data_IF_673590162738
#
_entry.id   IF_673590162738
#
_cell.length_a   1.000
_cell.length_b   1.000
_cell.length_c   1.000
_cell.angle_alpha   90.00
_cell.angle_beta   90.00
_cell.angle_gamma   90.00
#
_symmetry.space_group_name_H-M   'P 1'
#
loop_
_entity.id
_entity.type
_entity.pdbx_description
1 polymer ?
#
# COMPACT_ATOMS: atom_id res chain seq x y z
N UNK A 1 -2.26 19.55 35.01
CA UNK A 1 -2.28 18.32 34.71
C UNK A 1 -1.11 17.86 34.62
N UNK A 2 -0.19 17.45 35.33
CA UNK A 2 1.29 16.43 34.95
C UNK A 2 0.94 15.74 33.72
N UNK A 3 2.07 15.97 32.30
CA UNK A 3 1.90 15.21 31.03
C UNK A 3 3.12 14.41 31.61
N UNK A 4 2.76 13.02 31.52
CA UNK A 4 3.39 11.64 32.01
C UNK A 4 3.98 11.70 31.00
N UNK A 5 5.25 12.01 31.10
CA UNK A 5 6.52 11.54 29.90
C UNK A 5 6.57 10.01 29.82
N UNK A 6 5.88 9.63 28.77
CA UNK A 6 5.85 8.51 28.36
C UNK A 6 7.78 8.09 27.76
N UNK A 7 8.65 8.18 28.52
CA UNK A 7 10.04 7.53 28.09
C UNK A 7 10.27 6.24 27.33
N UNK A 8 9.72 6.53 25.82
CA UNK A 8 9.56 5.52 25.01
C UNK A 8 8.56 5.67 24.08
N UNK A 9 8.43 4.77 22.73
CA UNK A 9 7.11 4.60 22.05
C UNK A 9 6.05 4.19 22.48
N UNK A 10 5.10 4.60 22.21
CA UNK A 10 3.84 4.00 22.67
C UNK A 10 3.69 2.75 22.50
N UNK A 11 2.77 1.90 23.34
CA UNK A 11 1.90 0.60 23.03
C UNK A 11 1.57 0.96 21.28
N UNK A 12 1.92 0.12 20.59
CA UNK A 12 1.82 -0.36 19.25
C UNK A 12 0.04 -0.50 18.86
N UNK A 13 -0.52 -0.11 18.27
CA UNK A 13 -1.63 -0.23 18.03
C UNK A 13 -2.24 -1.84 17.22
N UNK A 14 -3.35 -2.50 18.31
CA UNK A 14 -3.66 -3.70 17.59
C UNK A 14 -4.31 -3.62 16.14
N UNK A 15 -3.75 -4.95 15.49
CA UNK A 15 -3.98 -4.70 14.29
C UNK A 15 -4.44 -6.31 14.08
N UNK A 16 -5.08 -6.77 12.41
CA UNK A 16 -4.88 -7.66 11.87
C UNK A 16 -3.67 -8.03 11.50
N UNK A 17 -3.50 -9.37 11.37
CA UNK A 17 -2.30 -9.88 10.93
C UNK A 17 -2.25 -10.45 9.46
N UNK A 18 -1.40 -9.23 8.16
CA UNK A 18 -1.51 -9.98 6.55
C UNK A 18 -0.29 -11.12 6.48
N UNK A 19 -0.47 -11.85 5.66
CA UNK A 19 0.63 -12.72 5.46
C UNK A 19 1.21 -12.62 4.62
N UNK A 20 2.37 -12.05 4.14
CA UNK A 20 3.04 -11.71 2.65
C UNK A 20 4.30 -13.08 2.17
N UNK A 21 3.99 -13.99 1.97
CA UNK A 21 4.90 -15.21 1.84
C UNK A 21 5.01 -15.57 3.14
N UNK A 22 6.39 -15.51 3.67
CA UNK A 22 7.15 -16.07 5.33
C UNK A 22 6.86 -14.58 5.95
N UNK A 23 6.41 -13.34 5.12
CA UNK A 23 6.71 -12.21 6.61
C UNK A 23 5.44 -11.93 7.38
N UNK A 24 5.02 -11.76 8.16
CA UNK A 24 3.79 -11.08 8.80
C UNK A 24 3.82 -9.68 9.23
N UNK A 25 2.73 -8.88 8.52
CA UNK A 25 2.73 -7.32 9.31
C UNK A 25 1.45 -7.40 9.82
N UNK A 26 1.83 -6.57 10.98
CA UNK A 26 0.76 -6.12 11.95
C UNK A 26 0.55 -6.87 13.38
N UNK A 27 -0.36 -6.38 13.94
CA UNK A 27 -0.54 -7.70 15.47
C UNK A 27 0.97 -7.21 16.41
N UNK A 28 1.44 -8.18 16.77
CA UNK A 28 2.74 -7.45 17.79
C UNK A 28 4.27 -8.17 17.04
N UNK A 29 3.25 -8.31 15.38
CA UNK A 29 5.13 -8.44 14.75
C UNK A 29 5.78 -7.19 14.63
N UNK A 30 7.23 -6.94 14.32
CA UNK A 30 8.23 -5.98 13.44
C UNK A 30 7.49 -5.49 12.89
N UNK A 31 7.71 -4.24 12.53
CA UNK A 31 7.77 -3.23 11.90
C UNK A 31 8.35 -3.62 10.56
N UNK A 32 7.54 -4.32 9.40
CA UNK A 32 8.61 -4.68 8.41
C UNK A 32 8.43 -3.83 6.78
N UNK A 33 10.33 -3.84 6.74
CA UNK A 33 10.75 -2.94 5.57
C UNK A 33 10.65 -3.34 4.67
N UNK A 34 9.90 -2.32 3.22
CA UNK A 34 9.39 -2.41 1.88
C UNK A 34 10.15 -1.78 1.41
N UNK A 35 10.98 -2.29 0.35
CA UNK A 35 11.85 -1.47 -1.08
C UNK A 35 10.79 -1.36 -1.96
N UNK A 36 11.28 -0.64 -3.25
CA UNK A 36 10.87 -1.28 -4.65
C UNK A 36 12.04 -0.92 -5.34
N UNK A 37 11.80 -1.72 -6.55
CA UNK A 37 12.82 -1.38 -7.39
C UNK A 37 12.94 -0.15 -8.62
N UNK A 38 13.88 0.42 -9.48
CA UNK A 38 13.39 1.14 -10.17
C UNK A 38 13.96 0.27 -11.52
N UNK A 39 13.96 -0.54 -12.00
CA UNK A 39 14.37 -1.49 -12.55
C UNK A 39 13.33 -1.91 -13.54
N UNK A 40 13.57 -1.03 -14.85
CA UNK A 40 12.22 -2.08 -16.00
C UNK A 40 11.85 -3.22 -15.40
N UNK A 41 11.01 -3.68 -14.90
CA UNK A 41 10.70 -5.32 -14.58
C UNK A 41 10.89 -6.19 -15.74
N UNK A 42 10.55 -5.77 -17.24
CA UNK A 42 10.52 -6.53 -18.10
C UNK A 42 12.60 -7.23 -18.06
N UNK A 43 13.34 -6.69 -17.52
CA UNK A 43 14.80 -7.06 -17.72
C UNK A 43 14.33 -7.42 -16.53
N UNK A 44 14.50 -8.94 -16.79
CA UNK A 44 14.00 -9.92 -15.31
C UNK A 44 15.75 -10.07 -14.67
N UNK A 45 16.86 -9.79 -15.22
CA UNK A 45 18.06 -9.77 -14.88
C UNK A 45 18.74 -8.86 -13.86
N UNK A 46 18.83 -7.68 -14.36
CA UNK A 46 18.99 -6.16 -13.78
C UNK A 46 17.73 -6.08 -12.69
N UNK A 47 16.28 -6.39 -12.84
CA UNK A 47 15.89 -6.95 -11.67
C UNK A 47 15.76 -7.50 -10.96
N UNK A 48 16.25 -8.59 -10.67
CA UNK A 48 16.67 -9.58 -10.01
C UNK A 48 18.16 -9.49 -9.13
N UNK A 49 19.20 -8.57 -9.89
CA UNK A 49 19.74 -8.01 -9.24
C UNK A 49 20.10 -7.19 -8.40
N UNK A 50 18.37 -5.78 -8.80
CA UNK A 50 18.20 -5.06 -7.34
C UNK A 50 17.46 -5.72 -6.66
N UNK A 51 17.03 -6.39 -6.59
CA UNK A 51 15.95 -7.38 -5.58
C UNK A 51 16.82 -7.67 -4.40
N UNK A 52 18.04 -8.15 -5.23
CA UNK A 52 18.96 -8.52 -4.00
C UNK A 52 19.74 -7.99 -3.29
N UNK A 53 20.27 -7.18 -4.03
CA UNK A 53 20.85 -5.36 -3.75
C UNK A 53 19.73 -5.13 -2.28
N UNK A 54 18.23 -4.90 -2.61
CA UNK A 54 17.52 -4.31 -1.56
C UNK A 54 17.31 -5.55 -0.41
N UNK A 55 17.89 -6.62 -0.55
CA UNK A 55 17.55 -7.62 0.50
C UNK A 55 18.99 -7.72 1.16
N UNK A 56 19.66 -7.51 0.85
CA UNK A 56 21.23 -7.19 1.48
C UNK A 56 21.10 -6.01 2.54
N UNK A 57 20.56 -5.18 1.90
CA UNK A 57 20.60 -3.84 2.47
C UNK A 57 19.48 -3.62 3.53
N UNK A 58 18.60 -4.77 3.54
CA UNK A 58 17.71 -5.06 4.81
C UNK A 58 16.21 -4.76 4.44
N UNK A 59 15.71 -5.03 3.02
CA UNK A 59 14.56 -5.38 3.03
C UNK A 59 14.27 -6.68 3.16
N UNK A 60 12.62 -6.47 3.57
CA UNK A 60 11.91 -8.11 4.31
C UNK A 60 11.06 -8.69 2.68
N UNK A 61 10.46 -7.43 2.14
CA UNK A 61 9.86 -7.66 1.31
C UNK A 61 9.95 -6.46 -0.13
N UNK A 62 10.09 -6.88 -1.59
CA UNK A 62 10.43 -5.93 -1.98
C UNK A 62 9.18 -6.21 -3.51
N UNK A 63 9.05 -4.32 -3.45
CA UNK A 63 7.84 -4.39 -5.13
C UNK A 63 8.79 -4.11 -6.29
N UNK A 64 7.69 -4.56 -6.91
CA UNK A 64 8.33 -4.57 -8.76
C UNK A 64 6.62 -3.96 -9.19
N UNK A 65 6.89 -2.93 -10.22
CA UNK A 65 5.92 -2.78 -11.12
C UNK A 65 6.19 -3.71 -12.12
N UNK A 66 4.53 -4.03 -12.09
CA UNK A 66 4.15 -4.88 -13.41
C UNK A 66 2.94 -3.86 -14.15
N UNK A 67 3.16 -3.48 -15.00
CA UNK A 67 2.81 -2.45 -16.01
C UNK A 67 2.55 -3.12 -17.62
N UNK A 68 3.57 -4.20 -17.98
CA UNK A 68 2.96 -4.37 -19.42
C UNK A 68 3.02 -6.06 -19.21
N UNK A 69 2.80 -6.68 -20.47
CA UNK A 69 2.64 -8.25 -20.71
C UNK A 69 4.10 -8.25 -20.30
N UNK A 70 5.20 -7.43 -20.93
CA UNK A 70 6.40 -8.09 -20.97
C UNK A 70 6.98 -8.47 -19.26
N UNK A 71 6.88 -7.31 -18.52
CA UNK A 71 6.83 -6.89 -17.56
C UNK A 71 6.22 -8.54 -16.40
N UNK A 72 5.16 -8.73 -16.95
CA UNK A 72 4.26 -9.81 -16.57
C UNK A 72 4.43 -11.36 -16.42
N UNK A 73 4.92 -11.43 -17.72
CA UNK A 73 6.29 -12.51 -17.88
C UNK A 73 7.61 -12.92 -18.07
N UNK A 74 8.11 -11.57 -17.71
CA UNK A 74 9.53 -11.55 -16.41
C UNK A 74 9.48 -11.82 -14.89
N UNK A 75 8.30 -11.82 -14.69
CA UNK A 75 8.27 -11.63 -13.10
C UNK A 75 8.04 -13.72 -12.59
N UNK A 76 7.92 -14.52 -12.97
CA UNK A 76 8.11 -16.00 -13.22
C UNK A 76 9.95 -16.19 -13.10
N UNK A 77 10.35 -15.86 -14.26
CA UNK A 77 11.66 -15.22 -14.20
C UNK A 77 12.33 -15.08 -13.33
N UNK A 78 12.39 -13.76 -12.75
CA UNK A 78 12.73 -12.88 -12.04
C UNK A 78 12.72 -13.76 -10.36
N UNK A 79 11.98 -14.50 -9.98
CA UNK A 79 11.74 -14.97 -8.97
C UNK A 79 12.52 -16.70 -9.10
N UNK A 80 13.04 -17.09 -10.02
CA UNK A 80 13.88 -18.58 -10.36
C UNK A 80 15.42 -18.04 -10.27
N UNK A 81 15.76 -16.72 -10.98
CA UNK A 81 16.57 -16.03 -10.61
C UNK A 81 17.11 -16.22 -9.20
N UNK A 82 16.24 -15.42 -8.36
CA UNK A 82 16.25 -15.01 -7.07
C UNK A 82 16.56 -16.10 -6.25
N UNK A 83 15.69 -17.61 -6.00
CA UNK A 83 16.02 -18.52 -6.10
C UNK A 83 17.11 -19.06 -6.14
N UNK A 84 17.72 -19.38 -7.18
CA UNK A 84 19.08 -19.69 -7.75
C UNK A 84 20.38 -18.90 -7.33
N UNK A 85 19.70 -17.87 -6.30
CA UNK A 85 21.03 -16.89 -5.77
C UNK A 85 20.62 -17.07 -4.51
N UNK A 86 19.98 -18.49 -3.93
CA UNK A 86 19.71 -18.22 -2.39
C UNK A 86 18.47 -17.45 -1.59
N UNK A 87 18.03 -16.18 -2.16
CA UNK A 87 17.13 -15.35 -2.08
C UNK A 87 15.70 -15.66 -2.02
N UNK A 88 15.20 -15.87 -0.75
CA UNK A 88 13.74 -16.12 -0.32
C UNK A 88 13.20 -14.90 0.08
N UNK A 89 12.65 -14.05 -0.64
CA UNK A 89 11.91 -12.32 -0.03
C UNK A 89 10.26 -12.48 -0.72
N UNK A 90 9.63 -12.38 -0.56
CA UNK A 90 8.65 -11.68 -0.78
C UNK A 90 8.32 -10.54 -1.82
N UNK A 91 7.77 -11.04 -2.94
CA UNK A 91 7.42 -10.13 -4.52
C UNK A 91 5.99 -9.80 -4.06
N UNK A 92 5.94 -8.55 -4.35
CA UNK A 92 5.33 -7.39 -4.21
C UNK A 92 4.74 -6.90 -5.71
N UNK A 93 3.97 -7.82 -6.80
CA UNK A 93 3.11 -6.54 -7.66
C UNK A 93 2.80 -5.21 -7.77
N UNK A 94 2.96 -4.04 -8.31
CA UNK A 94 2.49 -2.83 -8.25
C UNK A 94 1.55 -3.01 -9.41
N UNK A 95 0.23 -3.08 -9.52
CA UNK A 95 -0.14 -2.83 -10.35
C UNK A 95 -0.91 -1.58 -10.83
N UNK A 96 -1.46 -1.02 -12.03
CA UNK A 96 -2.33 0.14 -12.44
C UNK A 96 -3.16 -0.45 -12.83
N UNK A 97 -3.61 0.71 -14.13
CA UNK A 97 -5.08 0.66 -14.97
C UNK A 97 -5.47 -0.77 -15.78
N UNK A 98 -4.35 -1.33 -16.31
CA UNK A 98 -4.68 -2.87 -16.94
C UNK A 98 -4.24 -3.90 -15.95
N UNK A 99 -4.22 -4.12 -14.78
CA UNK A 99 -3.56 -5.19 -13.79
C UNK A 99 -4.24 -6.39 -13.74
N UNK A 100 -5.38 -6.31 -14.29
CA UNK A 100 -6.54 -7.61 -14.53
C UNK A 100 -6.60 -8.03 -15.28
N UNK A 101 -5.87 -7.19 -16.68
CA UNK A 101 -5.89 -8.35 -17.60
C UNK A 101 -4.69 -8.90 -18.00
N UNK A 102 -3.44 -8.33 -17.07
CA UNK A 102 -1.99 -9.01 -16.80
C UNK A 102 -2.04 -9.93 -16.07
N UNK A 103 -2.66 -10.08 -15.34
CA UNK A 103 -2.87 -11.29 -14.14
C UNK A 103 -3.54 -12.22 -14.84
N UNK A 104 -4.73 -12.25 -15.20
CA UNK A 104 -5.75 -13.18 -16.17
C UNK A 104 -4.82 -13.60 -16.75
N UNK A 105 -4.12 -12.81 -18.05
CA UNK A 105 -3.30 -13.42 -19.06
C UNK A 105 -1.81 -14.02 -18.20
N UNK A 106 -1.70 -13.79 -17.62
CA UNK A 106 -0.51 -14.67 -17.26
C UNK A 106 -0.40 -15.00 -15.39
N UNK A 107 -1.23 -16.19 -15.50
CA UNK A 107 -1.39 -17.02 -14.18
C UNK A 107 0.04 -17.36 -13.86
N UNK A 108 1.00 -17.62 -13.96
CA UNK A 108 2.10 -17.71 -13.58
C UNK A 108 3.04 -16.60 -12.77
N UNK A 109 2.32 -15.46 -13.72
CA UNK A 109 3.05 -14.21 -12.78
C UNK A 109 2.09 -14.11 -11.37
N UNK A 110 0.65 -14.22 -11.26
CA UNK A 110 -0.27 -14.18 -10.53
C UNK A 110 0.48 -15.30 -9.13
N UNK A 111 0.70 -16.16 -9.83
CA UNK A 111 1.56 -17.49 -8.58
C UNK A 111 2.33 -16.93 -7.97
N UNK A 112 3.50 -16.48 -8.84
CA UNK A 112 4.94 -15.96 -8.39
C UNK A 112 5.53 -14.76 -7.71
N UNK A 113 4.14 -14.24 -7.08
CA UNK A 113 4.29 -13.15 -6.55
C UNK A 113 3.39 -13.41 -5.01
N UNK A 114 3.75 -12.75 -4.01
CA UNK A 114 3.65 -13.37 -2.59
C UNK A 114 2.18 -12.19 -2.01
N UNK A 115 1.87 -10.68 -2.68
CA UNK A 115 1.46 -9.86 -2.72
C UNK A 115 1.04 -8.76 -3.65
N UNK A 116 -0.44 -8.61 -3.78
CA UNK A 116 -0.39 -7.61 -5.02
C UNK A 116 -0.90 -5.66 -4.49
N UNK A 117 -0.47 -4.94 -4.91
CA UNK A 117 -0.70 -3.74 -4.81
C UNK A 117 -1.47 -2.80 -6.03
N UNK A 118 -2.88 -2.41 -5.18
CA UNK A 118 -3.54 -1.79 -6.24
C UNK A 118 -4.21 -0.57 -5.68
N UNK A 119 -4.34 0.52 -6.74
CA UNK A 119 -4.35 2.00 -6.38
C UNK A 119 -5.78 2.05 -6.62
N UNK A 120 -6.90 2.50 -5.74
CA UNK A 120 -8.14 2.36 -6.59
C UNK A 120 -8.49 3.73 -6.83
N UNK A 121 -7.72 4.47 -6.99
CA UNK A 121 -7.35 5.61 -8.55
C UNK A 121 -6.92 5.21 -9.17
N UNK A 122 -6.33 4.50 -10.05
CA UNK A 122 -5.78 4.03 -11.01
C UNK A 122 -6.44 2.46 -11.65
N UNK A 123 -7.33 1.66 -11.36
CA UNK A 123 -7.81 0.08 -11.60
C UNK A 123 -8.39 0.54 -12.69
N UNK A 124 -9.03 2.23 -13.12
CA UNK A 124 -10.34 2.19 -13.98
C UNK A 124 -10.56 3.63 -13.86
N UNK A 125 -11.72 4.18 -14.89
CA UNK A 125 -11.92 5.02 -14.96
C UNK A 125 -14.08 5.19 -15.44
N UNK A 126 -14.66 6.16 -14.25
CA UNK A 126 -16.49 5.65 -13.93
C UNK A 126 -16.68 4.69 -13.71
N UNK A 127 -17.75 4.21 -14.28
CA UNK A 127 -18.58 2.91 -14.38
C UNK A 127 -17.68 1.48 -14.19
N UNK A 128 -16.86 1.48 -15.18
CA UNK A 128 -15.64 0.57 -15.32
C UNK A 128 -14.56 0.34 -13.88
N UNK A 129 -14.53 1.25 -13.46
CA UNK A 129 -13.58 0.90 -12.19
C UNK A 129 -13.78 -0.03 -11.11
N UNK A 130 -14.87 0.05 -10.78
CA UNK A 130 -15.47 -0.53 -9.81
C UNK A 130 -15.05 -2.34 -10.58
N UNK A 131 -16.36 -2.62 -12.10
CA UNK A 131 -15.84 -3.86 -12.50
C UNK A 131 -14.04 -4.11 -12.74
N UNK A 132 -13.25 -3.29 -12.77
CA UNK A 132 -12.03 -3.40 -12.56
C UNK A 132 -10.95 -4.03 -11.68
N UNK A 133 -11.94 -3.66 -10.28
CA UNK A 133 -11.33 -3.69 -8.95
C UNK A 133 -11.66 -4.78 -8.30
N UNK A 134 -13.19 -5.12 -9.00
CA UNK A 134 -13.80 -6.45 -8.57
C UNK A 134 -12.73 -7.88 -8.98
N UNK A 135 -12.61 -7.68 -10.36
CA UNK A 135 -11.80 -8.62 -10.84
C UNK A 135 -10.76 -8.79 -10.33
N UNK A 136 -9.53 -7.80 -10.38
CA UNK A 136 -8.44 -7.48 -9.36
C UNK A 136 -8.79 -7.87 -7.84
N UNK A 137 -9.57 -8.06 -7.41
CA UNK A 137 -9.73 -8.68 -6.08
C UNK A 137 -10.25 -10.19 -5.95
N UNK A 138 -10.73 -10.31 -6.99
CA UNK A 138 -11.28 -12.31 -7.35
C UNK A 138 -10.14 -12.60 -7.93
N UNK A 139 -8.72 -11.94 -8.55
CA UNK A 139 -7.77 -12.67 -8.86
C UNK A 139 -7.15 -12.94 -7.52
N UNK A 140 -6.72 -11.51 -6.86
CA UNK A 140 -5.94 -11.75 -5.48
C UNK A 140 -6.64 -13.16 -4.65
N UNK A 141 -8.26 -13.47 -4.19
CA UNK A 141 -8.49 -14.35 -3.50
C UNK A 141 -8.55 -15.56 -4.09
N UNK A 142 -8.54 -15.58 -6.09
CA UNK A 142 -8.38 -16.98 -6.38
C UNK A 142 -6.89 -17.59 -6.12
N UNK A 143 -5.88 -16.59 -6.24
CA UNK A 143 -4.35 -16.87 -5.74
C UNK A 143 -3.97 -17.18 -4.66
N UNK A 144 -5.11 -16.71 -3.87
CA UNK A 144 -4.79 -16.48 -2.32
C UNK A 144 -3.66 -15.72 -2.00
N UNK A 145 -3.38 -14.49 -2.66
CA UNK A 145 -2.50 -13.57 -2.26
C UNK A 145 -3.42 -11.92 -1.32
N UNK A 146 -2.79 -11.82 -0.84
CA UNK A 146 -3.19 -10.48 0.60
C UNK A 146 -2.73 -8.91 -0.70
N UNK A 147 -3.62 -8.13 -0.28
CA UNK A 147 -3.51 -6.77 -1.62
C UNK A 147 -3.30 -5.80 -0.07
N UNK A 148 -2.41 -5.01 -1.16
CA UNK A 148 -2.19 -3.67 -0.28
C UNK A 148 -2.82 -2.76 -1.20
N UNK A 149 -4.24 -2.19 -0.40
CA UNK A 149 -5.24 -1.17 -1.31
C UNK A 149 -4.45 0.15 -0.97
N UNK A 150 -3.82 0.73 -1.71
CA UNK A 150 -2.85 2.28 -1.53
C UNK A 150 -3.52 3.22 -2.55
N UNK A 151 -4.00 4.67 -1.82
CA UNK A 151 -4.53 5.29 -2.02
C UNK A 151 -3.84 7.09 -2.28
N UNK A 152 -3.48 6.98 -3.16
CA UNK A 152 -2.54 8.48 -3.26
C UNK A 152 -3.18 9.38 -3.54
N UNK A 153 -3.02 11.13 -3.39
CA UNK A 153 -3.75 12.16 -3.79
C UNK A 153 -4.09 12.19 -4.51
N UNK A 154 -2.80 12.43 -5.58
CA UNK A 154 -2.90 12.64 -7.12
C UNK A 154 -3.47 11.66 -7.92
N UNK A 155 -4.41 10.78 -7.19
CA UNK A 155 -5.43 9.46 -7.86
C UNK A 155 -6.46 9.33 -7.31
N UNK A 156 -6.49 10.28 -6.76
CA UNK A 156 -7.74 10.13 -5.63
C UNK A 156 -8.95 10.48 -6.54
N UNK A 157 -10.09 9.29 -6.10
CA UNK A 157 -11.74 10.08 -6.94
C UNK A 157 -12.13 10.82 -7.20
N UNK A 158 -12.67 11.78 -8.11
CA UNK A 158 -13.42 12.90 -8.55
C UNK A 158 -14.54 12.58 -7.90
N UNK A 159 -15.51 11.58 -8.07
CA UNK A 159 -16.22 11.15 -7.72
C UNK A 159 -16.64 11.75 -6.34
N UNK A 160 -15.71 10.35 -5.63
CA UNK A 160 -15.76 10.29 -4.01
C UNK A 160 -15.01 12.11 -3.45
N UNK A 161 -14.90 12.45 -4.01
CA UNK A 161 -14.52 14.13 -3.92
C UNK A 161 -15.75 14.90 -3.93
N UNK A 162 -16.21 14.72 -4.73
CA UNK A 162 -17.00 15.58 -4.76
C UNK A 162 -18.69 15.22 -4.26
N UNK A 163 -18.56 14.30 -3.76
CA UNK A 163 -19.64 13.40 -2.84
C UNK A 163 -19.44 14.23 -1.41
N UNK A 164 -17.89 14.19 -1.28
CA UNK A 164 -17.50 14.48 0.08
C UNK A 164 -17.50 15.97 0.46
N UNK A 165 -17.94 17.01 -0.67
CA UNK A 165 -17.69 18.39 -0.96
C UNK A 165 -19.17 18.75 -0.79
N UNK A 166 -19.88 18.35 -1.20
CA UNK A 166 -21.51 18.39 -1.30
C UNK A 166 -22.13 18.04 0.21
N UNK A 167 -21.47 17.17 0.75
CA UNK A 167 -21.81 16.48 1.75
C UNK A 167 -21.75 17.65 2.80
N UNK A 168 -20.11 18.17 2.93
CA UNK A 168 -19.43 19.45 3.33
C UNK A 168 -20.19 20.53 3.69
N UNK A 169 -20.88 21.38 2.05
CA UNK A 169 -21.54 22.12 2.15
C UNK A 169 -23.00 22.26 3.14
N UNK A 170 -23.34 20.97 2.89
CA UNK A 170 -24.61 21.00 3.80
C UNK A 170 -24.67 21.05 5.32
N UNK A 171 -22.96 21.16 6.00
CA UNK A 171 -22.84 21.31 7.02
C UNK A 171 -23.38 22.50 7.64
N UNK A 172 -23.29 22.92 9.21
CA UNK A 172 -23.76 24.27 9.90
C UNK A 172 -22.33 24.83 9.64
N UNK A 173 -21.13 24.28 10.01
CA UNK A 173 -20.04 24.74 10.12
C UNK A 173 -19.11 23.55 9.56
N UNK A 174 -19.12 23.83 7.86
CA UNK A 174 -17.96 23.35 7.32
C UNK A 174 -16.83 23.24 6.98
N UNK A 175 -15.95 21.71 6.74
CA UNK A 175 -14.77 22.04 7.10
C UNK A 175 -13.94 22.72 6.23
N UNK A 176 -12.82 23.35 6.03
CA UNK A 176 -11.73 23.68 5.03
C UNK A 176 -11.49 22.45 4.41
N UNK A 177 -10.49 23.36 3.03
CA UNK A 177 -10.13 21.93 1.79
C UNK A 177 -8.99 21.28 2.87
N UNK A 178 -8.22 21.28 3.56
CA UNK A 178 -7.25 20.26 4.02
C UNK A 178 -8.03 18.81 4.58
N UNK A 179 -8.98 19.68 5.82
CA UNK A 179 -9.54 18.74 6.28
C UNK A 179 -11.09 17.47 5.36
N UNK A 180 -11.15 17.99 4.07
CA UNK A 180 -11.82 17.53 3.05
C UNK A 180 -10.61 16.46 2.50
N UNK A 181 -9.73 16.99 2.17
CA UNK A 181 -8.63 15.86 1.61
C UNK A 181 -8.99 14.88 2.87
N UNK A 182 -8.52 15.33 4.08
CA UNK A 182 -8.01 14.37 4.65
C UNK A 182 -9.22 12.97 4.74
N UNK A 183 -10.46 13.30 4.33
CA UNK A 183 -11.64 12.79 4.77
C UNK A 183 -11.46 11.74 3.58
N UNK A 184 -11.89 12.11 2.43
CA UNK A 184 -11.69 11.95 1.07
C UNK A 184 -10.41 10.88 0.72
N UNK A 185 -9.38 11.25 1.30
CA UNK A 185 -8.02 9.89 1.23
C UNK A 185 -8.74 8.29 2.20
N UNK A 186 -9.13 8.80 3.19
CA UNK A 186 -9.80 7.91 4.78
C UNK A 186 -10.30 7.20 3.92
N UNK A 187 -11.63 8.21 3.55
CA UNK A 187 -13.06 7.01 3.14
C UNK A 187 -12.71 6.11 1.56
N UNK A 188 -11.96 6.78 0.80
CA UNK A 188 -11.34 6.17 0.02
C UNK A 188 -10.59 4.72 0.46
N UNK A 189 -9.61 4.87 1.26
CA UNK A 189 -9.15 3.72 1.53
C UNK A 189 -9.91 2.62 2.57
N UNK A 190 -11.05 3.19 3.34
CA UNK A 190 -11.98 2.23 4.15
C UNK A 190 -12.93 1.62 2.83
N UNK A 191 -13.74 2.79 2.23
CA UNK A 191 -14.55 2.01 1.53
C UNK A 191 -14.06 0.69 0.42
N UNK A 192 -12.79 1.33 -0.54
CA UNK A 192 -12.12 0.01 -1.03
C UNK A 192 -11.56 -1.17 -0.28
N UNK A 193 -11.89 -0.74 0.76
CA UNK A 193 -11.33 -2.30 1.84
C UNK A 193 -12.79 -3.36 2.31
N UNK A 194 -13.44 -1.94 2.52
CA UNK A 194 -15.08 -2.71 2.45
C UNK A 194 -15.33 -3.59 1.34
N UNK A 195 -15.24 -2.81 0.18
CA UNK A 195 -15.59 -3.44 -0.77
C UNK A 195 -14.62 -4.85 -1.31
N UNK A 196 -13.65 -5.00 -1.11
CA UNK A 196 -12.97 -5.98 -1.33
C UNK A 196 -13.11 -7.33 -0.03
N UNK A 197 -13.55 -6.68 0.86
CA UNK A 197 -14.23 -7.98 1.72
C UNK A 197 -15.70 -8.02 1.33
N UNK A 198 -16.16 -7.52 0.57
CA UNK A 198 -17.55 -7.51 0.23
C UNK A 198 -17.52 -8.78 -1.09
N UNK A 199 -16.22 -8.70 -1.85
CA UNK A 199 -16.09 -9.53 -2.80
C UNK A 199 -15.29 -10.90 -2.48
N UNK A 200 -15.19 -11.21 -1.04
CA UNK A 200 -14.51 -12.14 -0.38
C UNK A 200 -13.40 -12.30 0.10
N UNK A 201 -12.48 -11.01 -0.66
CA UNK A 201 -11.01 -10.93 0.37
C UNK A 201 -11.16 -10.86 1.95
N UNK A 202 -10.54 -12.24 2.22
CA UNK A 202 -10.11 -11.85 3.89
C UNK A 202 -9.70 -10.55 4.45
N UNK A 203 -10.31 -10.09 5.50
CA UNK A 203 -9.82 -8.74 5.84
C UNK A 203 -8.37 -8.82 6.69
N UNK A 204 -7.71 -9.84 7.27
CA UNK A 204 -6.18 -10.55 7.01
C UNK A 204 -5.86 -10.77 6.55
N UNK A 205 -5.72 -10.32 4.84
CA UNK A 205 -5.42 -10.21 3.76
C UNK A 205 -5.24 -8.52 3.46
N UNK A 206 -5.57 -7.69 3.50
CA UNK A 206 -5.54 -6.65 3.43
C UNK A 206 -4.85 -5.79 4.53
N UNK A 207 -3.95 -5.04 3.84
CA UNK A 207 -3.04 -3.86 4.19
C UNK A 207 -2.82 -2.49 3.12
N UNK A 208 -3.79 -1.27 4.55
CA UNK A 208 -3.86 -0.32 3.91
C UNK A 208 -2.99 0.91 3.91
N UNK A 209 -2.71 1.72 2.80
CA UNK A 209 -1.80 3.01 2.72
C UNK A 209 -2.53 3.87 2.33
N UNK A 210 -2.57 5.59 2.73
CA UNK A 210 -2.85 6.85 2.20
C UNK A 210 -1.66 7.73 2.08
N UNK A 211 -1.19 7.85 0.99
CA UNK A 211 -0.03 8.14 0.35
C UNK A 211 -0.08 10.04 0.04
N UNK A 212 0.55 10.96 0.72
CA UNK A 212 0.47 12.44 0.72
C UNK A 212 1.54 12.89 0.56
N UNK A 213 2.09 14.07 -0.02
CA UNK A 213 3.50 14.80 -0.01
C UNK A 213 3.96 15.71 0.91
N UNK A 214 2.80 15.89 1.84
CA UNK A 214 3.02 16.88 3.36
C UNK A 214 3.15 16.24 4.50
N UNK A 215 3.87 16.59 5.30
CA UNK A 215 4.52 15.74 6.37
C UNK A 215 2.89 15.96 7.56
N UNK A 216 2.60 17.01 8.05
CA UNK A 216 1.24 17.53 8.87
C UNK A 216 0.25 16.44 8.43
N UNK A 217 -0.38 16.30 6.87
CA UNK A 217 -1.14 15.76 6.54
C UNK A 217 -1.42 14.72 6.90
N UNK A 218 0.27 13.58 6.27
CA UNK A 218 0.12 12.50 6.52
C UNK A 218 0.05 12.00 7.94
N UNK A 219 0.68 12.58 8.87
CA UNK A 219 0.42 12.65 10.38
C UNK A 219 -1.21 12.21 10.80
N UNK A 220 -1.70 13.55 10.19
CA UNK A 220 -2.79 13.56 10.67
C UNK A 220 -3.76 12.10 10.03
N UNK A 221 -3.58 11.85 8.33
CA UNK A 221 -4.47 10.91 7.71
C UNK A 221 -4.23 9.72 8.71
N UNK A 222 -2.89 9.42 8.69
CA UNK A 222 -2.97 8.33 9.73
C UNK A 222 -3.56 7.79 10.93
N UNK A 223 -3.43 9.21 11.58
CA UNK A 223 -4.14 8.97 13.22
C UNK A 223 -5.78 8.97 12.60
N UNK A 224 -6.21 9.58 11.92
CA UNK A 224 -7.94 8.93 11.37
C UNK A 224 -7.66 7.56 11.35
N UNK A 225 -7.20 7.24 9.80
CA UNK A 225 -7.24 6.10 9.54
C UNK A 225 -7.06 4.99 10.85
N UNK A 226 -6.11 5.24 11.88
CA UNK A 226 -6.14 4.39 12.85
C UNK A 226 -7.08 4.09 14.08
N UNK A 227 -7.25 5.11 13.83
CA UNK A 227 -8.81 5.47 14.82
C UNK A 227 -10.18 4.91 14.33
N UNK A 228 -10.18 4.27 13.15
CA UNK A 228 -11.29 4.14 11.73
C UNK A 228 -11.47 2.79 11.85
N UNK A 229 -10.22 1.67 11.65
CA UNK A 229 -10.43 0.46 11.39
C UNK A 229 -8.93 -0.29 12.01
N UNK A 230 -8.60 -1.34 11.76
CA UNK A 230 -8.04 -2.69 12.01
C UNK A 230 -7.19 -3.35 11.44
N UNK A 231 -7.03 -2.86 10.39
CA UNK A 231 -5.78 -2.95 9.36
C UNK A 231 -4.72 -2.93 9.52
N UNK A 232 -3.53 -3.49 9.16
CA UNK A 232 -2.25 -3.37 8.97
C UNK A 232 -2.06 -2.03 8.21
N UNK A 233 -1.43 -0.91 8.75
CA UNK A 233 -1.04 -0.16 7.89
C UNK A 233 0.58 0.26 7.19
N UNK A 234 0.47 0.54 6.08
CA UNK A 234 1.81 1.05 5.35
C UNK A 234 2.36 2.47 5.19
N UNK A 235 3.27 2.86 6.12
CA UNK A 235 3.57 4.16 5.83
C UNK A 235 4.00 4.34 4.59
N UNK A 236 4.62 5.42 4.24
CA UNK A 236 5.08 6.30 3.57
C UNK A 236 4.96 7.77 2.80
N UNK A 237 5.60 8.80 2.46
CA UNK A 237 5.33 9.84 1.72
C UNK A 237 5.11 9.36 0.17
N UNK A 238 4.53 10.28 -0.37
CA UNK A 238 4.85 10.11 -1.87
C UNK A 238 5.28 11.54 -2.78
N UNK A 239 6.21 11.97 -3.72
CA UNK A 239 6.64 13.09 -3.95
C UNK A 239 7.16 13.70 -2.97
N UNK A 240 7.99 13.33 -1.91
CA UNK A 240 8.62 14.37 -0.94
C UNK A 240 9.60 14.90 -1.42
N UNK A 241 10.09 14.86 -2.15
CA UNK A 241 11.24 15.29 -2.50
C UNK A 241 12.64 14.54 -2.82
N UNK A 242 14.03 14.82 -3.50
CA UNK A 242 15.17 13.98 -3.76
C UNK A 242 15.93 14.17 -2.76
N UNK A 243 16.84 12.89 -2.71
CA UNK A 243 17.90 13.24 -1.94
C UNK A 243 17.78 13.69 -0.61
N UNK A 244 18.13 14.11 0.54
CA UNK A 244 18.33 14.62 1.83
C UNK A 244 16.91 15.29 2.00
N UNK A 245 16.56 16.21 1.59
CA UNK A 245 15.31 16.87 1.76
C UNK A 245 13.65 15.27 1.21
N UNK A 246 13.84 14.44 0.59
CA UNK A 246 13.12 13.48 0.58
C UNK A 246 13.15 12.44 2.38
N UNK A 247 14.14 12.25 2.08
CA UNK A 247 14.70 11.61 3.49
C UNK A 247 14.18 11.86 4.52
N UNK A 248 14.69 13.54 4.96
CA UNK A 248 14.58 14.10 6.44
C UNK A 248 12.58 14.30 6.06
N UNK A 249 11.83 14.76 5.17
CA UNK A 249 10.20 14.80 5.20
C UNK A 249 10.14 13.21 5.43
N UNK A 250 10.41 12.00 5.12
CA UNK A 250 9.95 10.86 5.19
C UNK A 250 10.09 10.39 6.57
N UNK A 251 11.20 10.67 7.17
CA UNK A 251 11.71 10.27 8.86
C UNK A 251 11.23 11.07 9.70
N UNK A 252 10.58 12.36 9.40
CA UNK A 252 9.64 12.86 10.61
C UNK A 252 8.58 12.94 10.53
N UNK A 253 8.11 12.06 9.43
CA UNK A 253 6.41 12.09 9.50
C UNK A 253 6.20 10.24 9.83
N UNK A 254 7.34 9.45 9.25
CA UNK A 254 7.41 8.00 10.08
C UNK A 254 7.66 8.20 11.47
N UNK A 255 8.49 8.55 12.04
CA UNK A 255 9.20 8.80 13.34
C UNK A 255 7.98 9.25 14.35
N UNK A 256 7.28 10.26 14.00
CA UNK A 256 5.99 10.63 14.82
C UNK A 256 5.22 9.35 14.66
N UNK A 257 4.71 8.46 13.72
CA UNK A 257 3.87 7.73 13.53
C UNK A 257 4.20 6.56 14.71
N UNK A 258 5.01 6.20 14.22
CA UNK A 258 5.95 5.08 14.84
C UNK A 258 6.02 5.14 16.27
N UNK A 259 6.55 6.49 17.07
CA UNK A 259 6.48 6.89 18.49
C UNK A 259 4.97 6.70 18.84
N UNK A 260 3.76 7.10 18.13
CA UNK A 260 2.54 6.65 18.68
C UNK A 260 1.86 5.63 18.11
N UNK A 261 3.09 4.26 18.05
CA UNK A 261 2.39 3.01 17.96
C UNK A 261 1.74 2.64 16.52
N UNK A 262 1.75 3.66 15.87
CA UNK A 262 1.41 3.73 14.69
C UNK A 262 1.77 3.04 13.28
N UNK A 263 1.40 2.17 12.43
CA UNK A 263 2.35 1.48 11.50
C UNK A 263 2.97 0.06 11.70
N UNK A 264 2.79 -0.43 10.72
CA UNK A 264 3.26 -2.28 10.78
C UNK A 264 4.05 -2.25 9.32
N UNK A 265 3.95 -1.52 8.72
CA UNK A 265 5.16 -1.79 7.57
C UNK A 265 5.74 -0.54 6.52
N UNK A 266 6.87 -0.13 6.38
CA UNK A 266 7.55 1.02 6.03
C UNK A 266 7.76 1.04 4.51
#
# INVERSE_FOLDING_TARGET
MAVESTDGPLARRATRIARVGNVAIGGAHPVVVQSMTNTDTADEVATAIQVAQLVRAGSEIVRITVDTQEAARAVPRIRERLLAMSIEVPLVGDFHFNGHKLLAGNPACAEALDKLRINPGNVGRGAKRDDQFAQLIELACRYNKPVRIGVNWGSLDPTLLARIMDENARRPQPRDATQIMREAMVASALESAARAEELGLPGDAIVLSCKVSGVQELIAIYRDLAARCDYPLHLGLTEAGMGSKGIVASTAAMAVLLQEGVGDTI
#
